data_IF_781593375562
#
_entry.id   IF_781593375562
#
_cell.length_a   1.000
_cell.length_b   1.000
_cell.length_c   1.000
_cell.angle_alpha   90.00
_cell.angle_beta   90.00
_cell.angle_gamma   90.00
#
_symmetry.space_group_name_H-M   'P 1'
#
loop_
_entity.id
_entity.type
_entity.pdbx_description
1 polymer ?
#
# COMPACT_ATOMS: atom_id res chain seq x y z
N UNK A 1 22.48 0.77 -5.43
CA UNK A 1 21.60 1.89 -4.30
C UNK A 1 19.98 1.28 -4.46
N UNK A 2 19.81 0.78 -3.61
CA UNK A 2 18.15 0.23 -3.66
C UNK A 2 17.07 1.15 -3.04
N UNK A 3 16.53 1.55 -4.05
CA UNK A 3 15.53 2.68 -4.04
C UNK A 3 14.27 1.76 -3.73
N UNK A 4 13.97 2.22 -2.02
CA UNK A 4 12.30 1.91 -1.76
C UNK A 4 11.63 2.62 -2.40
N UNK A 5 10.40 1.80 -3.15
CA UNK A 5 8.90 2.73 -3.53
C UNK A 5 8.12 3.08 -2.52
N UNK A 6 8.20 3.25 -1.16
CA UNK A 6 7.45 3.71 -0.75
C UNK A 6 8.67 5.10 0.52
N UNK A 7 8.34 6.08 0.13
CA UNK A 7 8.93 7.04 0.98
C UNK A 7 8.28 7.57 2.01
N UNK A 8 7.10 7.74 1.89
CA UNK A 8 6.50 8.58 3.16
C UNK A 8 5.21 7.62 3.48
N UNK A 9 4.36 7.60 4.75
CA UNK A 9 3.18 6.84 5.33
C UNK A 9 2.34 8.03 5.04
N UNK A 10 1.53 8.35 4.46
CA UNK A 10 0.43 8.94 4.85
C UNK A 10 -0.50 9.01 6.02
N UNK A 11 -0.81 9.86 7.35
CA UNK A 11 -1.72 10.40 7.71
C UNK A 11 -2.94 10.50 7.77
N UNK A 12 -3.76 9.57 7.13
CA UNK A 12 -5.15 9.05 6.65
C UNK A 12 -5.94 8.67 7.98
N UNK A 13 -7.28 9.08 8.19
CA UNK A 13 -8.45 8.03 8.48
C UNK A 13 -8.74 6.85 8.46
N UNK A 14 -8.32 5.72 9.11
CA UNK A 14 -8.02 4.37 9.17
C UNK A 14 -9.01 4.15 9.24
N UNK A 15 -9.44 3.09 8.26
CA UNK A 15 -10.81 1.41 8.25
C UNK A 15 -10.14 0.57 8.13
N UNK A 16 -10.32 0.01 9.56
CA UNK A 16 -9.83 -1.61 9.94
C UNK A 16 -10.07 -1.97 9.34
N UNK A 17 -8.98 -3.47 8.50
CA UNK A 17 -9.46 -4.54 8.02
C UNK A 17 -8.12 -5.76 8.15
N UNK A 18 -9.20 -6.83 8.51
CA UNK A 18 -8.00 -8.09 9.08
C UNK A 18 -7.95 -8.83 7.48
N UNK A 19 -6.41 -9.01 7.56
CA UNK A 19 -5.98 -9.13 5.77
C UNK A 19 -5.27 -10.84 6.99
N UNK A 20 -5.57 -12.21 6.00
CA UNK A 20 -4.64 -13.26 6.50
C UNK A 20 -3.35 -13.06 5.51
N UNK A 21 -2.18 -13.37 5.74
CA UNK A 21 -1.02 -13.05 4.56
C UNK A 21 -0.19 -14.60 5.13
N UNK A 22 0.14 -14.98 3.93
CA UNK A 22 1.27 -15.77 3.98
C UNK A 22 2.63 -15.56 4.83
N UNK A 23 3.00 -16.58 5.65
CA UNK A 23 3.90 -16.72 6.41
C UNK A 23 5.05 -16.09 5.35
N UNK A 24 5.90 -16.84 4.45
CA UNK A 24 6.89 -15.91 3.49
C UNK A 24 6.62 -14.50 3.55
N UNK A 25 5.84 -14.06 2.93
CA UNK A 25 5.15 -12.33 2.79
C UNK A 25 5.20 -11.57 4.28
N UNK A 26 4.85 -12.04 5.03
CA UNK A 26 5.18 -11.16 6.08
C UNK A 26 6.18 -11.22 6.74
N UNK A 27 7.26 -11.86 6.65
CA UNK A 27 8.67 -11.92 6.34
C UNK A 27 9.35 -10.64 5.84
N UNK A 28 8.99 -10.96 4.66
CA UNK A 28 9.25 -9.81 3.84
C UNK A 28 8.94 -8.35 4.23
N UNK A 29 7.78 -8.40 4.84
CA UNK A 29 7.41 -7.18 5.02
C UNK A 29 7.97 -6.68 5.99
N UNK A 30 8.51 -7.96 7.18
CA UNK A 30 9.33 -7.12 8.08
C UNK A 30 10.78 -6.20 7.88
N UNK A 31 11.62 -7.74 7.07
CA UNK A 31 12.07 -6.48 6.71
C UNK A 31 12.11 -5.55 5.23
N UNK A 32 11.19 -5.06 4.64
CA UNK A 32 10.86 -3.98 4.05
C UNK A 32 10.81 -2.73 5.00
N UNK A 33 9.88 -3.09 6.60
CA UNK A 33 9.62 -2.19 7.33
C UNK A 33 11.41 -1.88 7.74
N UNK A 34 11.89 -2.89 8.51
CA UNK A 34 13.63 -2.88 9.09
C UNK A 34 14.32 -1.94 7.91
N UNK A 35 14.38 -2.27 6.41
CA UNK A 35 15.12 -1.15 5.44
C UNK A 35 14.38 0.25 5.84
N UNK A 36 13.42 0.29 5.77
CA UNK A 36 12.88 1.28 5.48
C UNK A 36 12.73 2.49 7.31
N UNK A 37 13.07 1.79 8.03
CA UNK A 37 12.92 2.35 9.44
C UNK A 37 14.95 3.75 9.64
N UNK A 38 15.60 3.24 8.80
CA UNK A 38 16.79 3.62 8.94
C UNK A 38 17.39 3.59 10.20
N UNK A 39 17.64 4.98 10.83
CA UNK A 39 17.86 4.88 12.17
C UNK A 39 16.90 5.83 13.01
N UNK A 40 15.42 5.74 12.60
CA UNK A 40 14.53 6.44 13.35
C UNK A 40 13.36 5.46 13.85
N UNK A 41 13.80 4.77 14.64
CA UNK A 41 12.69 3.62 14.84
C UNK A 41 12.26 2.63 14.18
N UNK A 42 11.67 1.78 14.99
CA UNK A 42 10.65 0.16 14.60
C UNK A 42 9.71 0.72 13.22
N UNK A 43 9.37 0.66 12.31
CA UNK A 43 8.25 0.99 11.21
C UNK A 43 7.52 -0.39 11.41
N UNK A 44 6.26 0.13 12.10
CA UNK A 44 5.22 -1.17 12.15
C UNK A 44 5.04 -1.65 10.64
N UNK A 45 5.09 -3.30 10.00
CA UNK A 45 5.27 -3.58 9.21
C UNK A 45 3.30 -3.34 8.79
N UNK A 46 2.47 -3.19 9.43
CA UNK A 46 0.73 -3.04 9.14
C UNK A 46 0.99 -1.75 8.71
N UNK A 47 1.17 -0.93 9.07
CA UNK A 47 1.30 0.55 8.46
C UNK A 47 1.71 0.70 6.97
N UNK A 48 2.67 -0.04 6.46
CA UNK A 48 2.96 -0.27 5.36
C UNK A 48 2.06 -0.68 3.76
N UNK A 49 0.96 -1.76 4.67
CA UNK A 49 0.20 -2.46 3.69
C UNK A 49 -0.85 -1.25 3.26
N UNK A 50 -1.38 -0.13 3.69
CA UNK A 50 -1.87 0.76 2.32
C UNK A 50 -1.11 1.59 2.29
N UNK A 51 0.06 2.18 2.10
CA UNK A 51 0.61 3.02 1.07
C UNK A 51 1.06 1.80 -0.07
N UNK A 52 1.33 0.73 0.05
CA UNK A 52 2.10 -0.61 -0.75
C UNK A 52 0.96 -0.73 -1.92
N UNK A 53 -0.53 -0.83 -1.34
CA UNK A 53 -1.98 -1.44 -2.25
C UNK A 53 -2.15 -0.27 -2.90
N UNK A 54 -1.88 1.30 -2.24
CA UNK A 54 -2.30 2.38 -2.60
C UNK A 54 -1.34 2.82 -4.35
N UNK A 55 0.20 2.52 -4.19
CA UNK A 55 0.68 2.46 -5.12
C UNK A 55 0.88 1.43 -5.65
N UNK A 56 0.21 0.05 -6.09
CA UNK A 56 0.15 -0.68 -6.85
C UNK A 56 -1.09 -0.58 -7.78
N UNK A 57 -2.34 0.01 -6.95
CA UNK A 57 -3.62 0.49 -7.49
C UNK A 57 -3.12 1.77 -8.22
N UNK A 58 -2.37 2.85 -7.94
CA UNK A 58 -2.19 4.12 -8.46
C UNK A 58 -1.14 3.40 -9.82
N UNK A 59 -0.11 2.32 -10.13
CA UNK A 59 0.43 2.07 -11.24
C UNK A 59 -0.22 1.05 -12.05
N UNK A 60 -1.38 0.80 -12.01
CA UNK A 60 -1.88 -0.70 -12.69
C UNK A 60 -2.93 0.51 -13.62
N UNK A 61 -2.60 0.62 -14.64
CA UNK A 61 -3.69 1.33 -15.86
C UNK A 61 -4.32 0.63 -15.94
N UNK A 62 -4.60 -0.84 -16.17
CA UNK A 62 -6.37 -1.80 -16.15
C UNK A 62 -7.05 -1.20 -15.53
N UNK A 63 -6.73 -1.43 -14.04
CA UNK A 63 -7.54 -0.83 -12.89
C UNK A 63 -8.11 0.60 -13.24
N UNK A 64 -6.77 1.35 -13.28
CA UNK A 64 -7.23 3.00 -13.38
C UNK A 64 -7.86 2.95 -14.62
N UNK A 65 -8.23 2.11 -15.88
CA UNK A 65 -9.02 2.50 -16.47
C UNK A 65 -10.72 1.80 -16.44
N UNK A 66 -11.07 0.56 -15.49
CA UNK A 66 -11.92 0.04 -15.20
C UNK A 66 -12.52 1.12 -14.36
N UNK A 67 -11.88 1.34 -13.09
CA UNK A 67 -12.74 2.48 -12.25
C UNK A 67 -13.22 3.85 -12.83
N UNK A 68 -12.82 4.57 -14.19
CA UNK A 68 -13.36 5.44 -14.54
C UNK A 68 -14.51 5.28 -15.35
N UNK A 69 -14.35 4.35 -16.17
CA UNK A 69 -15.79 3.09 -16.57
C UNK A 69 -17.12 3.31 -15.84
N UNK A 70 -16.47 2.74 -14.38
CA UNK A 70 -17.75 2.73 -13.49
C UNK A 70 -18.09 3.77 -12.80
N UNK A 71 -16.97 4.94 -12.66
CA UNK A 71 -17.35 6.32 -12.25
C UNK A 71 -18.37 6.83 -13.10
N UNK A 72 -18.15 6.81 -14.10
CA UNK A 72 -19.20 7.48 -16.07
C UNK A 72 -20.28 6.72 -16.11
N UNK A 73 -20.70 5.83 -15.37
CA UNK A 73 -21.69 5.04 -15.49
C UNK A 73 -22.52 5.52 -14.25
N UNK A 74 -22.36 5.86 -12.96
CA UNK A 74 -22.46 6.45 -11.82
C UNK A 74 -23.19 7.62 -11.97
N UNK A 75 -22.91 8.46 -12.83
CA UNK A 75 -23.09 10.33 -12.53
C UNK A 75 -24.11 10.08 -14.49
N UNK A 76 -24.37 9.14 -15.07
CA UNK A 76 -25.60 8.68 -15.88
C UNK A 76 -26.92 8.78 -15.81
N UNK A 77 -27.16 8.57 -14.25
CA UNK A 77 -28.68 7.67 -13.98
C UNK A 77 -29.47 8.81 -12.86
#
# INVERSE_FOLDING_TARGET
MTELKIREIPDEKPVKMTVALPADLHSDLLAYAALLSGSDGAVDPARLVAPMLRQFMMSDKAFARARRKEKGVSSGK
#
